data_IF_865199865104
#
_entry.id   IF_865199865104
#
_cell.length_a   1.000
_cell.length_b   1.000
_cell.length_c   1.000
_cell.angle_alpha   90.00
_cell.angle_beta   90.00
_cell.angle_gamma   90.00
#
_symmetry.space_group_name_H-M   'P 1'
#
loop_
_entity.id
_entity.type
_entity.pdbx_description
1 polymer ?
#
# COMPACT_ATOMS: atom_id res chain seq x y z
N UNK A 1 -1.74 0.88 52.99
CA UNK A 1 -2.75 0.93 52.62
C UNK A 1 -3.80 1.10 50.98
N UNK A 2 -3.89 -0.34 50.25
CA UNK A 2 -4.07 0.11 48.75
C UNK A 2 -5.50 0.22 48.96
N UNK A 3 -6.23 1.60 48.15
CA UNK A 3 -7.52 1.67 48.20
C UNK A 3 -8.54 0.45 47.28
N UNK A 4 -9.24 0.44 48.25
CA UNK A 4 -10.43 -0.17 47.64
C UNK A 4 -11.49 0.04 46.45
N UNK A 5 -11.81 -0.63 45.42
CA UNK A 5 -12.60 0.15 44.18
C UNK A 5 -14.27 0.53 44.77
N UNK A 6 -14.66 1.16 44.47
CA UNK A 6 -16.47 1.33 44.64
C UNK A 6 -16.80 0.72 42.98
N UNK A 7 -17.67 -0.51 43.24
CA UNK A 7 -18.56 -0.74 42.14
C UNK A 7 -19.07 0.51 41.91
N UNK A 8 -19.79 0.99 40.14
CA UNK A 8 -20.49 1.85 40.19
C UNK A 8 -21.28 0.95 38.60
N UNK A 9 -21.95 0.82 39.03
CA UNK A 9 -23.09 0.26 37.99
C UNK A 9 -22.67 -0.11 36.75
N UNK A 10 -23.34 -1.19 36.18
CA UNK A 10 -23.48 -1.88 34.73
C UNK A 10 -24.95 -0.54 34.05
N UNK A 11 -24.24 -0.39 32.89
CA UNK A 11 -25.22 0.63 32.10
C UNK A 11 -25.50 -0.53 31.21
N UNK A 12 -27.18 -0.82 31.06
CA UNK A 12 -27.69 -1.29 30.13
C UNK A 12 -27.37 -0.88 28.22
N UNK A 13 -27.46 -2.27 27.39
CA UNK A 13 -26.78 -1.69 26.25
C UNK A 13 -28.55 -1.40 24.89
N UNK A 14 -28.72 -0.49 24.42
CA UNK A 14 -29.45 -0.31 23.34
C UNK A 14 -29.81 -1.70 22.60
N UNK A 15 -31.04 -2.05 23.15
CA UNK A 15 -31.38 -3.37 21.59
C UNK A 15 -32.63 -1.98 20.70
N UNK A 16 -32.32 -1.99 19.45
CA UNK A 16 -33.16 -1.54 19.12
C UNK A 16 -33.38 -2.53 17.28
N UNK A 17 -34.17 -3.07 17.06
CA UNK A 17 -34.75 -4.30 16.40
C UNK A 17 -35.30 -3.43 14.71
N UNK A 18 -35.43 -3.82 14.29
CA UNK A 18 -35.85 -3.47 12.73
C UNK A 18 -35.21 -3.36 11.86
N UNK A 19 -34.87 -4.09 10.96
CA UNK A 19 -35.20 -4.83 9.76
C UNK A 19 -36.24 -3.38 8.83
N UNK A 20 -35.91 -2.83 8.03
CA UNK A 20 -36.43 -2.44 7.14
C UNK A 20 -35.28 -2.59 5.46
N UNK A 21 -36.14 -3.78 4.82
CA UNK A 21 -35.58 -4.33 3.52
C UNK A 21 -36.07 -2.97 2.68
N UNK A 22 -35.75 -2.38 2.07
CA UNK A 22 -36.08 -1.76 0.98
C UNK A 22 -35.68 -2.77 -0.49
N UNK A 23 -36.57 -3.07 -0.59
CA UNK A 23 -36.69 -3.87 -1.69
C UNK A 23 -35.94 -3.17 -3.01
N UNK A 24 -34.79 -4.13 -3.81
CA UNK A 24 -34.37 -4.20 -5.09
C UNK A 24 -35.39 -4.88 -5.77
N UNK A 25 -35.93 -3.46 -6.67
CA UNK A 25 -36.83 -4.52 -7.49
C UNK A 25 -35.65 -3.74 -8.78
N UNK A 26 -35.08 -5.08 -9.66
CA UNK A 26 -34.50 -4.74 -11.26
C UNK A 26 -35.03 -3.76 -11.92
N UNK A 27 -34.71 -2.55 -12.57
CA UNK A 27 -35.43 -2.09 -14.23
C UNK A 27 -35.44 -2.99 -15.08
N UNK A 28 -36.21 -3.53 -15.55
CA UNK A 28 -36.32 -4.11 -16.99
C UNK A 28 -35.76 -3.49 -18.00
N UNK A 29 -34.42 -3.59 -18.33
CA UNK A 29 -33.88 -2.90 -19.54
C UNK A 29 -34.84 -2.71 -20.67
N UNK A 30 -35.78 -2.27 -21.67
CA UNK A 30 -35.56 -2.38 -23.16
C UNK A 30 -34.29 -1.91 -23.80
N UNK A 31 -33.61 -2.80 -24.55
CA UNK A 31 -32.67 -3.07 -25.71
C UNK A 31 -32.69 -1.96 -26.71
N UNK A 32 -32.15 -0.70 -26.64
CA UNK A 32 -32.11 -0.16 -27.50
C UNK A 32 -30.26 0.22 -27.86
N UNK A 33 -29.89 -0.58 -29.17
CA UNK A 33 -28.57 -0.59 -29.23
C UNK A 33 -28.11 0.62 -30.07
N UNK A 34 -27.86 1.93 -29.12
CA UNK A 34 -27.02 2.81 -30.09
C UNK A 34 -25.63 2.84 -30.09
N UNK A 35 -24.95 2.51 -31.01
CA UNK A 35 -23.80 1.64 -31.36
C UNK A 35 -22.59 3.54 -31.05
N UNK A 36 -21.94 3.32 -30.36
CA UNK A 36 -20.94 3.96 -29.78
C UNK A 36 -19.47 3.19 -30.51
N UNK A 37 -18.86 3.69 -31.83
CA UNK A 37 -17.86 2.94 -32.46
C UNK A 37 -16.75 3.61 -31.56
N UNK A 38 -16.48 3.56 -30.23
CA UNK A 38 -15.12 3.65 -30.09
C UNK A 38 -13.86 2.06 -30.64
N UNK A 39 -13.43 2.82 -31.55
CA UNK A 39 -12.32 3.09 -31.93
C UNK A 39 -11.25 2.38 -30.62
N UNK A 40 -11.29 0.73 -29.90
CA UNK A 40 -10.38 0.60 -29.07
C UNK A 40 -9.11 0.34 -29.77
N UNK A 41 -8.27 1.13 -29.43
CA UNK A 41 -6.61 0.81 -30.68
C UNK A 41 -6.71 -0.75 -29.82
N UNK A 42 -6.38 -0.98 -30.80
CA UNK A 42 -5.49 -2.77 -30.82
C UNK A 42 -4.57 -2.90 -30.90
N UNK A 43 -4.20 -2.21 -29.37
CA UNK A 43 -2.62 -2.69 -29.18
C UNK A 43 -3.23 -3.77 -28.52
N UNK A 44 -2.58 -5.28 -29.17
CA UNK A 44 -2.37 -6.54 -28.53
C UNK A 44 -1.23 -6.00 -28.03
N UNK A 45 -1.17 -5.55 -26.70
CA UNK A 45 0.14 -5.76 -25.69
C UNK A 45 -0.47 -7.04 -25.26
N UNK A 46 0.68 -7.99 -25.79
CA UNK A 46 1.28 -9.14 -25.21
C UNK A 46 1.83 -8.65 -24.24
N UNK A 47 0.99 -8.89 -23.16
CA UNK A 47 0.92 -8.52 -21.65
C UNK A 47 2.38 -9.53 -21.50
N UNK A 48 3.48 -9.60 -21.39
CA UNK A 48 4.46 -10.52 -21.10
C UNK A 48 3.86 -10.62 -19.59
N UNK A 49 3.24 -11.41 -18.82
CA UNK A 49 3.17 -11.49 -17.57
C UNK A 49 4.49 -11.23 -16.96
N UNK A 50 5.28 -10.20 -16.23
CA UNK A 50 7.00 -10.81 -15.92
C UNK A 50 5.70 -11.40 -14.02
N UNK A 51 5.87 -12.57 -14.16
CA UNK A 51 5.32 -12.71 -12.57
C UNK A 51 6.87 -12.35 -11.87
N UNK A 52 6.24 -11.33 -10.83
CA UNK A 52 7.39 -10.46 -9.95
C UNK A 52 8.78 -11.41 -9.24
N UNK A 53 7.58 -12.06 -9.26
CA UNK A 53 8.84 -13.54 -8.25
C UNK A 53 10.23 -13.66 -9.29
N UNK A 54 9.57 -14.41 -10.72
CA UNK A 54 10.79 -14.53 -11.42
C UNK A 54 11.85 -13.53 -11.96
N UNK A 55 12.57 -12.98 -11.70
CA UNK A 55 13.54 -11.99 -11.80
C UNK A 55 14.72 -12.36 -12.46
N UNK A 56 14.77 -12.22 -13.25
CA UNK A 56 16.75 -11.77 -14.46
C UNK A 56 17.81 -11.68 -13.37
N UNK A 57 18.80 -12.29 -13.56
CA UNK A 57 19.77 -12.25 -12.58
C UNK A 57 20.59 -10.51 -12.56
N UNK A 58 20.80 -9.67 -13.69
CA UNK A 58 20.82 -8.63 -13.55
C UNK A 58 20.22 -7.68 -12.81
N UNK A 59 18.90 -7.69 -12.24
CA UNK A 59 17.43 -7.31 -12.05
C UNK A 59 18.21 -7.84 -10.54
N UNK A 60 18.35 -8.90 -9.76
CA UNK A 60 18.39 -9.41 -8.19
C UNK A 60 19.82 -8.83 -8.34
N UNK A 61 20.75 -8.38 -8.90
CA UNK A 61 21.99 -8.02 -8.32
C UNK A 61 22.13 -6.25 -8.71
N UNK A 62 21.01 -5.62 -9.27
CA UNK A 62 20.50 -4.53 -9.09
C UNK A 62 19.51 -4.39 -7.35
N UNK A 63 18.44 -5.07 -7.37
CA UNK A 63 17.71 -4.89 -6.10
C UNK A 63 18.91 -5.37 -4.73
N UNK A 64 19.42 -6.47 -4.81
CA UNK A 64 20.98 -6.14 -3.79
C UNK A 64 21.59 -5.69 -3.07
N UNK A 65 21.99 -4.32 -4.50
CA UNK A 65 22.75 -3.93 -4.35
C UNK A 65 22.06 -2.66 -3.63
N UNK A 66 20.43 -1.97 -4.33
CA UNK A 66 19.84 -1.03 -3.05
C UNK A 66 19.64 -1.47 -2.08
N UNK A 67 19.43 -2.88 -1.92
CA UNK A 67 19.41 -3.11 -0.16
C UNK A 67 20.96 -3.09 0.61
N UNK A 68 21.36 -3.30 0.23
CA UNK A 68 22.95 -3.14 0.93
C UNK A 68 22.75 -1.68 0.48
N UNK A 69 22.65 -0.34 -0.39
CA UNK A 69 22.85 1.17 0.13
C UNK A 69 21.72 1.41 1.45
N UNK A 70 20.59 0.78 0.89
CA UNK A 70 19.84 1.60 2.11
C UNK A 70 20.15 1.31 3.44
N UNK A 71 21.10 1.70 4.06
CA UNK A 71 21.49 2.06 5.67
C UNK A 71 22.22 3.30 6.06
N UNK A 72 21.74 2.86 7.42
CA UNK A 72 22.14 4.88 8.56
C UNK A 72 23.98 4.33 8.45
N UNK A 73 23.91 5.90 8.31
CA UNK A 73 25.89 5.94 8.42
C UNK A 73 26.19 5.50 9.77
N UNK A 74 27.72 4.85 9.62
CA UNK A 74 27.97 4.27 10.48
C UNK A 74 28.49 5.50 11.89
N UNK A 75 28.43 5.03 13.43
CA UNK A 75 28.59 6.19 14.50
C UNK A 75 29.99 6.93 14.13
N UNK A 76 31.03 6.33 14.16
CA UNK A 76 32.79 6.62 14.14
C UNK A 76 32.65 7.96 13.17
N UNK A 77 31.65 7.48 11.63
CA UNK A 77 32.15 8.56 10.67
C UNK A 77 31.57 9.79 10.96
N UNK A 78 30.45 9.99 12.04
CA UNK A 78 30.08 11.17 12.69
C UNK A 78 31.11 11.80 13.67
N UNK A 79 31.85 11.46 14.02
CA UNK A 79 32.97 11.63 14.98
C UNK A 79 34.30 11.72 14.38
N UNK A 80 34.84 11.63 12.76
CA UNK A 80 35.30 11.86 12.63
C UNK A 80 35.43 13.79 12.23
N UNK A 81 36.54 13.96 12.50
CA UNK A 81 36.64 15.72 12.58
C UNK A 81 36.49 16.44 11.23
N UNK A 82 36.20 17.39 10.87
CA UNK A 82 35.93 18.31 9.73
C UNK A 82 34.61 17.31 8.99
N UNK A 83 33.84 16.77 9.59
CA UNK A 83 32.70 16.07 8.49
C UNK A 83 31.16 16.50 8.99
N UNK A 84 30.94 17.11 7.86
CA UNK A 84 29.52 17.56 7.70
C UNK A 84 28.63 16.73 7.63
N UNK A 85 28.64 15.57 7.22
CA UNK A 85 27.62 14.83 6.90
C UNK A 85 26.88 14.06 8.04
N UNK A 86 25.92 14.53 8.46
CA UNK A 86 25.20 13.86 9.84
C UNK A 86 24.07 12.55 9.24
N UNK A 87 23.56 12.43 8.12
CA UNK A 87 22.66 11.00 7.76
C UNK A 87 22.53 11.17 6.44
N UNK A 88 21.78 9.54 6.39
CA UNK A 88 22.05 9.47 4.83
C UNK A 88 21.19 10.09 3.88
N UNK A 89 21.18 11.18 3.53
CA UNK A 89 20.18 11.72 2.34
C UNK A 89 19.26 11.00 1.69
N UNK A 90 19.88 9.71 0.87
CA UNK A 90 19.60 8.78 -0.35
C UNK A 90 19.02 7.94 0.13
N UNK A 91 19.12 7.68 1.62
CA UNK A 91 18.15 6.70 1.97
C UNK A 91 16.78 6.16 1.88
N UNK A 92 16.41 5.16 1.91
CA UNK A 92 15.03 5.02 0.60
C UNK A 92 13.83 4.11 1.80
N UNK A 93 12.44 4.33 1.42
CA UNK A 93 11.53 3.59 2.21
C UNK A 93 10.92 3.20 1.16
N UNK A 94 11.04 1.80 1.01
CA UNK A 94 9.75 1.05 -0.32
C UNK A 94 8.72 1.40 -0.23
N UNK A 95 7.76 1.93 0.85
CA UNK A 95 6.71 2.99 0.43
C UNK A 95 6.39 3.71 -0.06
N UNK A 96 7.34 4.91 0.43
CA UNK A 96 7.26 6.25 -0.03
C UNK A 96 7.47 6.41 -1.61
N UNK A 97 9.14 5.72 -1.67
CA UNK A 97 9.72 5.98 -3.04
C UNK A 97 10.00 4.45 -4.04
N UNK A 98 9.95 4.59 -4.97
CA UNK A 98 9.88 3.14 -6.21
C UNK A 98 11.16 3.19 -6.98
N UNK A 99 12.18 2.00 -6.95
CA UNK A 99 13.03 2.06 -7.85
C UNK A 99 12.98 2.49 -8.88
N UNK A 100 12.60 2.24 -10.10
CA UNK A 100 12.12 3.01 -11.52
C UNK A 100 13.09 2.63 -12.21
N UNK A 101 12.98 1.22 -12.54
CA UNK A 101 13.56 0.52 -13.50
C UNK A 101 12.92 -0.55 -14.01
#
# INVERSE_FOLDING_TARGET
>A
VPFRPHLLSAEPKPSTSSEDGLSLSPPLFPHTSYIYSLKRPRFDSVIFVVQPSHKTFRIKKKLAKKMRQNRPIPHWIRMRTDNTIRYNAKRRHWRRTKLGF
#
